data_IF_037992249293
#
_entry.id   IF_037992249293
#
_cell.length_a   1.000
_cell.length_b   1.000
_cell.length_c   1.000
_cell.angle_alpha   90.00
_cell.angle_beta   90.00
_cell.angle_gamma   90.00
#
_symmetry.space_group_name_H-M   'P 1'
#
loop_
_entity.id
_entity.type
_entity.pdbx_description
1 polymer ?
#
# COMPACT_ATOMS: atom_id res chain seq x y z
N UNK A 1 -4.24 14.82 -0.99
CA UNK A 1 -5.75 14.50 -0.88
C UNK A 1 -6.48 13.12 -1.51
N UNK A 2 -7.21 12.50 -1.31
CA UNK A 2 -8.00 11.17 -1.65
C UNK A 2 -8.77 11.83 -3.27
N UNK A 3 -8.40 11.20 -4.36
CA UNK A 3 -8.90 12.29 -5.25
C UNK A 3 -9.87 11.14 -5.59
N UNK A 4 -9.88 9.53 -5.90
CA UNK A 4 -10.55 8.79 -6.29
C UNK A 4 -10.46 7.27 -5.59
N UNK A 5 -11.56 6.82 -5.85
CA UNK A 5 -11.63 5.31 -5.54
C UNK A 5 -12.24 4.22 -6.47
N UNK A 6 -11.20 3.21 -6.83
CA UNK A 6 -11.82 2.31 -8.14
C UNK A 6 -11.27 1.09 -8.30
N UNK A 7 -11.63 -0.30 -8.07
CA UNK A 7 -11.41 -1.08 -7.74
C UNK A 7 -10.27 -1.86 -6.87
N UNK A 8 -10.87 -1.30 -5.72
CA UNK A 8 -9.96 -1.59 -4.44
C UNK A 8 -9.32 -0.62 -4.34
N UNK A 9 -8.54 0.29 -5.11
CA UNK A 9 -7.44 0.85 -5.08
C UNK A 9 -7.99 2.49 -4.52
N UNK A 10 -7.20 3.11 -3.98
CA UNK A 10 -7.26 4.54 -3.62
C UNK A 10 -6.52 5.34 -4.19
N UNK A 11 -6.75 6.32 -4.79
CA UNK A 11 -5.48 7.63 -5.43
C UNK A 11 -5.31 8.77 -4.81
N UNK A 12 -4.54 8.77 -4.32
CA UNK A 12 -4.39 9.82 -3.54
C UNK A 12 -3.48 10.70 -4.58
N UNK A 13 -3.25 12.39 -4.56
CA UNK A 13 -2.67 13.33 -5.23
C UNK A 13 -2.15 13.90 -3.79
N UNK A 14 -0.55 14.29 -4.13
CA UNK A 14 0.17 15.08 -3.10
C UNK A 14 0.37 16.66 -3.68
N UNK A 15 0.89 17.56 -2.54
CA UNK A 15 0.92 19.01 -2.41
C UNK A 15 1.49 18.99 -3.86
N UNK A 16 2.28 18.55 -4.22
CA UNK A 16 3.48 18.69 -5.38
C UNK A 16 3.10 18.18 -6.72
N UNK A 17 1.92 17.22 -6.60
CA UNK A 17 1.41 16.77 -7.44
C UNK A 17 1.44 15.63 -8.19
N UNK A 18 2.38 15.01 -7.03
CA UNK A 18 2.79 13.14 -7.12
C UNK A 18 1.33 12.99 -6.63
N UNK A 19 1.63 11.59 -7.48
CA UNK A 19 0.31 10.05 -6.91
C UNK A 19 0.59 9.36 -6.71
N UNK A 20 0.26 8.71 -5.35
CA UNK A 20 0.07 7.62 -4.56
C UNK A 20 -1.08 6.84 -4.71
N UNK A 21 -0.72 5.47 -4.75
CA UNK A 21 -1.95 4.54 -4.90
C UNK A 21 -1.85 3.32 -4.23
N UNK A 22 -3.29 3.23 -3.43
CA UNK A 22 -3.33 2.01 -2.81
C UNK A 22 -4.36 1.22 -2.58
N UNK A 23 -3.81 0.24 -2.00
CA UNK A 23 -4.98 -1.10 -1.70
C UNK A 23 -5.04 -1.94 -0.60
N UNK A 24 -5.94 -1.86 -0.07
CA UNK A 24 -6.39 -2.15 1.42
C UNK A 24 -4.96 -1.42 2.25
N UNK A 25 -4.28 -0.40 2.22
CA UNK A 25 -3.27 -0.19 3.31
C UNK A 25 -1.87 -0.42 1.84
N UNK A 26 -1.87 -1.25 1.27
CA UNK A 26 -0.33 -1.53 0.63
C UNK A 26 -0.38 -0.08 -0.42
N UNK A 27 0.63 0.12 -0.78
CA UNK A 27 0.95 1.13 -1.18
C UNK A 27 1.61 -0.16 -2.95
N UNK A 28 0.86 0.25 -4.13
CA UNK A 28 0.47 -0.63 -4.95
C UNK A 28 1.36 0.25 -6.55
N UNK A 29 0.94 1.46 -6.64
CA UNK A 29 1.51 2.39 -7.45
C UNK A 29 2.10 3.70 -6.96
N UNK A 30 3.18 4.58 -7.65
CA UNK A 30 3.45 5.87 -7.62
C UNK A 30 3.68 6.63 -9.16
N UNK A 31 3.36 7.60 -9.23
CA UNK A 31 3.63 8.19 -9.99
C UNK A 31 4.24 9.65 -9.98
N UNK A 32 5.63 10.18 -10.27
CA UNK A 32 6.08 11.50 -10.09
C UNK A 32 7.39 11.68 -8.84
N UNK A 33 7.64 10.47 -8.64
CA UNK A 33 8.92 10.36 -7.71
C UNK A 33 10.03 9.89 -8.01
N UNK A 34 10.43 9.80 -8.97
CA UNK A 34 11.12 9.32 -10.67
C UNK A 34 11.77 7.77 -10.37
N UNK A 35 11.99 7.06 -8.96
CA UNK A 35 11.60 5.34 -9.35
C UNK A 35 10.34 5.53 -8.81
N UNK A 36 9.41 5.22 -10.04
CA UNK A 36 7.67 5.13 -9.50
C UNK A 36 7.69 3.63 -9.44
N UNK A 37 7.13 2.93 -8.43
CA UNK A 37 6.44 1.76 -8.37
C UNK A 37 5.27 1.44 -9.94
N UNK A 38 5.64 0.78 -10.48
CA UNK A 38 5.23 0.69 -11.63
C UNK A 38 4.21 -0.89 -11.68
N UNK A 39 4.31 -1.91 -10.91
CA UNK A 39 3.61 -2.83 -10.66
C UNK A 39 3.70 -3.53 -9.35
N UNK A 40 2.62 -4.36 -8.50
CA UNK A 40 3.09 -5.27 -7.38
C UNK A 40 2.26 -6.41 -7.85
N UNK A 41 2.73 -7.75 -7.80
CA UNK A 41 2.23 -8.90 -8.06
C UNK A 41 1.27 -9.49 -7.04
N UNK A 42 0.45 -10.27 -6.82
CA UNK A 42 0.08 -11.62 -5.88
C UNK A 42 -0.83 -10.69 -4.91
N UNK A 43 -1.48 -9.72 -5.17
CA UNK A 43 -1.93 -8.74 -4.51
C UNK A 43 -3.14 -8.83 -3.63
N UNK A 44 -3.77 -10.18 -4.37
CA UNK A 44 -4.97 -11.24 -4.06
C UNK A 44 -4.56 -12.01 -3.03
N UNK A 45 -3.18 -12.57 -2.84
CA UNK A 45 -2.94 -13.38 -1.46
C UNK A 45 -2.34 -12.41 -0.55
N UNK A 46 -2.63 -11.09 -1.09
CA UNK A 46 -1.70 -9.83 -0.05
C UNK A 46 -2.67 -10.09 1.76
N UNK A 47 -1.64 -10.98 2.48
CA UNK A 47 -2.41 -10.54 4.08
C UNK A 47 -3.31 -9.00 4.49
N UNK A 48 -2.44 -8.05 4.17
CA UNK A 48 -3.60 -6.53 4.03
C UNK A 48 -4.89 -7.22 3.19
N UNK A 49 -4.77 -7.74 2.01
CA UNK A 49 -6.06 -7.95 1.31
C UNK A 49 -7.22 -9.17 2.01
N UNK A 50 -6.70 -10.02 2.51
CA UNK A 50 -7.20 -11.21 2.89
C UNK A 50 -8.12 -10.75 4.29
N UNK A 51 -7.29 -9.52 5.32
CA UNK A 51 -7.43 -9.54 6.66
C UNK A 51 -6.77 -9.91 7.70
N UNK A 52 -5.33 -9.52 8.15
CA UNK A 52 -4.56 -10.29 9.26
C UNK A 52 -5.09 -10.48 10.44
N UNK A 53 -6.27 -9.42 10.98
CA UNK A 53 -6.86 -10.56 12.24
C UNK A 53 -7.82 -11.71 12.14
N UNK A 54 -7.73 -12.38 10.80
CA UNK A 54 -8.68 -13.74 10.57
C UNK A 54 -7.38 -14.60 10.96
N UNK A 55 -7.84 -15.85 11.45
CA UNK A 55 -7.00 -16.60 12.05
C UNK A 55 -6.48 -17.57 10.92
N UNK A 56 -7.39 -17.72 9.56
CA UNK A 56 -7.13 -18.11 8.83
C UNK A 56 -6.41 -17.35 7.51
N UNK A 57 -5.24 -16.62 8.12
CA UNK A 57 -4.82 -15.39 6.74
C UNK A 57 -3.55 -16.07 6.91
N UNK A 58 -2.56 -15.82 5.57
CA UNK A 58 -1.37 -17.06 5.80
C UNK A 58 -0.42 -15.42 6.43
N UNK A 59 0.86 -15.45 7.04
CA UNK A 59 1.25 -14.37 7.64
C UNK A 59 2.39 -14.47 6.60
N UNK A 60 2.39 -15.24 5.78
CA UNK A 60 3.48 -14.80 4.68
C UNK A 60 3.13 -14.52 3.34
N UNK A 61 3.81 -13.72 2.73
CA UNK A 61 3.71 -13.30 2.01
C UNK A 61 4.85 -13.18 0.45
N UNK A 62 4.44 -13.71 -1.01
CA UNK A 62 5.76 -13.59 -2.16
C UNK A 62 4.93 -12.65 -2.79
N UNK A 63 5.62 -11.54 -3.06
CA UNK A 63 5.25 -10.65 -4.21
C UNK A 63 6.28 -10.12 -5.13
N UNK A 64 6.24 -9.70 -6.42
CA UNK A 64 7.49 -9.01 -6.76
C UNK A 64 7.12 -7.71 -7.19
N UNK A 65 7.89 -6.40 -7.18
CA UNK A 65 7.74 -5.17 -6.65
C UNK A 65 8.82 -4.82 -8.42
N UNK A 66 7.80 -3.51 -9.07
CA UNK A 66 8.34 -3.63 -10.37
C UNK A 66 8.57 -2.30 -9.92
N UNK A 67 9.70 -1.34 -10.37
CA UNK A 67 10.10 0.37 -10.59
C UNK A 67 10.41 0.86 -11.92
N UNK A 68 10.07 2.21 -12.02
CA UNK A 68 10.53 2.62 -13.50
C UNK A 68 11.71 2.88 -14.02
N UNK A 69 12.71 3.15 -13.12
CA UNK A 69 14.11 2.99 -13.40
C UNK A 69 15.60 1.77 -13.14
N UNK A 70 14.29 0.77 -12.48
CA UNK A 70 15.38 -0.71 -12.06
C UNK A 70 15.75 -1.21 -13.44
N UNK A 71 16.89 -1.58 -13.88
CA UNK A 71 16.62 -2.10 -14.90
C UNK A 71 16.07 -3.77 -15.50
N UNK A 72 16.45 -4.42 -14.02
CA UNK A 72 15.88 -5.34 -14.34
C UNK A 72 14.07 -5.44 -14.02
N UNK A 73 13.74 -4.62 -13.71
CA UNK A 73 12.03 -4.55 -14.07
C UNK A 73 11.74 -5.14 -12.86
N UNK A 74 12.18 -5.62 -11.54
CA UNK A 74 11.84 -5.50 -10.26
C UNK A 74 12.24 -6.64 -9.37
N UNK A 75 11.82 -6.78 -7.92
CA UNK A 75 12.48 -7.29 -7.61
C UNK A 75 11.29 -8.32 -6.59
N UNK A 76 11.98 -9.83 -6.41
CA UNK A 76 11.16 -10.73 -5.51
C UNK A 76 11.33 -10.46 -4.15
N UNK A 77 9.98 -10.39 -3.38
CA UNK A 77 10.01 -10.30 -1.44
C UNK A 77 9.29 -11.42 -1.38
N UNK A 78 9.80 -11.55 0.15
CA UNK A 78 9.12 -12.13 1.08
C UNK A 78 8.79 -11.44 2.21
N UNK A 79 7.42 -10.92 2.25
CA UNK A 79 7.19 -10.37 3.92
C UNK A 79 6.81 -11.44 4.66
N UNK A 80 6.94 -11.43 6.02
CA UNK A 80 6.42 -11.63 7.05
C UNK A 80 5.60 -11.12 8.18
N UNK A 81 4.34 -11.68 8.70
CA UNK A 81 3.85 -10.53 9.38
C UNK A 81 3.64 -11.37 10.95
N UNK A 82 3.69 -10.18 11.63
CA UNK A 82 3.52 -10.75 13.43
C UNK A 82 3.07 -9.80 13.99
N UNK A 83 1.87 -10.44 15.05
CA UNK A 83 1.09 -9.37 15.49
C UNK A 83 1.88 -9.23 16.49
N UNK A 84 2.02 -7.48 16.62
CA UNK A 84 2.85 -6.41 17.70
C UNK A 84 1.62 -6.60 18.62
N UNK A 85 2.37 -5.71 19.89
CA UNK A 85 1.33 -5.49 21.01
C UNK A 85 0.53 -4.53 20.93
N UNK A 86 -0.54 -4.75 20.92
CA UNK A 86 -2.00 -3.55 21.13
C UNK A 86 -1.66 -1.97 21.68
N UNK A 87 -1.34 -1.59 20.17
CA UNK A 87 -1.51 0.23 20.59
C UNK A 87 -2.59 0.92 19.79
N UNK A 88 -2.82 2.09 20.90
CA UNK A 88 -4.32 2.79 20.34
C UNK A 88 -3.36 3.93 19.79
N UNK A 89 -3.67 3.90 18.56
CA UNK A 89 -3.04 5.18 18.10
C UNK A 89 -3.97 6.62 17.67
N UNK A 90 -3.85 7.22 18.49
CA UNK A 90 -4.97 8.70 18.30
C UNK A 90 -4.92 9.38 17.02
N UNK A 91 -5.55 9.37 16.31
CA UNK A 91 -6.16 10.32 15.19
C UNK A 91 -6.59 11.62 15.57
N UNK A 92 -5.69 12.30 15.65
CA UNK A 92 -6.34 14.22 16.14
C UNK A 92 -6.09 14.40 15.48
N UNK A 93 -7.66 15.05 14.39
CA UNK A 93 -7.80 15.63 13.27
C UNK A 93 -8.12 17.26 13.97
N UNK A 94 -7.50 18.35 13.78
CA UNK A 94 -7.79 19.39 14.23
C UNK A 94 -8.80 20.18 13.15
N UNK A 95 -9.88 19.79 12.92
CA UNK A 95 -10.29 21.00 11.59
C UNK A 95 -11.13 21.72 12.55
N UNK A 96 -11.06 23.00 12.80
CA UNK A 96 -12.13 24.19 13.25
C UNK A 96 -13.24 24.27 12.19
N UNK A 97 -14.50 23.76 12.47
CA UNK A 97 -15.72 23.80 11.99
C UNK A 97 -16.12 25.38 12.99
N UNK A 98 -16.04 26.28 11.56
CA UNK A 98 -16.68 27.82 11.74
C UNK A 98 -18.47 27.72 12.46
#
# INVERSE_FOLDING_TARGET
MLVFAEQQQLKWIAADKNMVVTQNGRLVKTLGFGEDITNVSNLAQDPLTLGLLKSTTPMKWQTRVEWSQVFRGGYDLTSVFQRAAEKRCGFWWIGHVN
#
